data_IF_666388141671
#
_entry.id   IF_666388141671
#
_cell.length_a   1.000
_cell.length_b   1.000
_cell.length_c   1.000
_cell.angle_alpha   90.00
_cell.angle_beta   90.00
_cell.angle_gamma   90.00
#
_symmetry.space_group_name_H-M   'P 1'
#
loop_
_entity.id
_entity.type
_entity.pdbx_description
1 polymer ?
#
# COMPACT_ATOMS: atom_id res chain seq x y z
N UNK A 1 -19.80 -10.12 2.27
CA UNK A 1 -20.09 -8.93 1.46
C UNK A 1 -18.83 -8.23 1.38
N UNK A 2 -17.54 -8.09 2.32
CA UNK A 2 -16.97 -7.00 2.93
C UNK A 2 -15.26 -6.44 2.19
N UNK A 3 -15.45 -6.97 1.13
CA UNK A 3 -13.91 -6.81 0.38
C UNK A 3 -14.68 -6.70 -0.97
N UNK A 4 -13.81 -5.42 -1.49
CA UNK A 4 -13.61 -5.07 -2.99
C UNK A 4 -12.74 -5.99 -3.58
N UNK A 5 -13.15 -6.83 -4.80
CA UNK A 5 -11.93 -7.65 -5.29
C UNK A 5 -11.22 -7.31 -6.56
N UNK A 6 -10.31 -6.14 -6.37
CA UNK A 6 -9.33 -6.15 -7.56
C UNK A 6 -8.79 -6.46 -8.77
N UNK A 7 -9.15 -6.48 -9.39
CA UNK A 7 -8.42 -7.14 -10.47
C UNK A 7 -7.52 -6.07 -11.68
N UNK A 8 -6.70 -6.57 -12.29
CA UNK A 8 -5.73 -5.85 -13.50
C UNK A 8 -7.08 -4.66 -13.97
N UNK A 9 -6.60 -3.55 -14.14
CA UNK A 9 -6.85 -2.67 -15.27
C UNK A 9 -7.96 -2.14 -14.02
N UNK A 10 -8.22 -2.35 -12.93
CA UNK A 10 -8.97 -1.42 -11.76
C UNK A 10 -8.06 -0.24 -11.63
N UNK A 11 -8.51 1.20 -11.48
CA UNK A 11 -8.30 2.24 -11.45
C UNK A 11 -7.98 2.61 -10.20
N UNK A 12 -7.05 3.58 -9.72
CA UNK A 12 -6.43 4.11 -8.20
C UNK A 12 -8.12 4.58 -7.41
N UNK A 13 -8.87 4.87 -8.38
CA UNK A 13 -9.90 6.25 -8.06
C UNK A 13 -11.00 5.22 -7.52
N UNK A 14 -11.14 4.12 -8.39
CA UNK A 14 -12.15 2.65 -7.55
C UNK A 14 -11.46 2.05 -6.86
N UNK A 15 -10.22 1.99 -6.71
CA UNK A 15 -9.43 1.29 -5.22
C UNK A 15 -10.09 2.47 -3.82
N UNK A 16 -9.97 3.64 -4.49
CA UNK A 16 -10.17 4.36 -2.82
C UNK A 16 -11.05 4.33 -2.39
N UNK A 17 -12.22 4.30 -3.72
CA UNK A 17 -14.05 4.86 -3.59
C UNK A 17 -14.36 3.69 -2.75
N UNK A 18 -13.36 2.39 -2.57
CA UNK A 18 -14.17 0.83 -2.43
C UNK A 18 -13.78 1.08 -0.72
N UNK A 19 -12.67 1.81 -0.79
CA UNK A 19 -11.91 2.54 0.65
C UNK A 19 -12.76 3.00 1.63
N UNK A 20 -12.97 4.32 0.73
CA UNK A 20 -14.16 5.27 1.06
C UNK A 20 -15.41 4.29 1.88
N UNK A 21 -16.18 3.78 1.19
CA UNK A 21 -17.20 2.91 1.25
C UNK A 21 -17.27 1.84 2.13
N UNK A 22 -16.05 1.69 2.98
CA UNK A 22 -16.24 0.55 3.71
C UNK A 22 -15.82 -0.65 3.36
N UNK A 23 -15.23 -0.90 2.63
CA UNK A 23 -14.77 -2.02 1.83
C UNK A 23 -13.23 -2.01 2.60
N UNK A 24 -13.06 -3.71 2.55
CA UNK A 24 -11.42 -4.32 2.27
C UNK A 24 -11.42 -4.44 0.96
N UNK A 25 -9.82 -4.55 0.55
CA UNK A 25 -9.36 -4.70 -0.68
C UNK A 25 -8.94 -6.12 -0.61
N UNK A 26 -9.03 -6.56 -1.47
CA UNK A 26 -8.70 -8.34 -2.11
C UNK A 26 -7.83 -7.73 -3.29
N UNK A 27 -6.39 -7.68 -3.47
CA UNK A 27 -5.86 -7.87 -4.56
C UNK A 27 -5.84 -9.62 -5.35
N UNK A 28 -6.32 -9.70 -6.50
CA UNK A 28 -6.14 -11.05 -7.25
C UNK A 28 -4.92 -11.16 -7.90
N UNK A 29 -4.15 -12.78 -7.86
CA UNK A 29 -3.09 -12.29 -8.69
C UNK A 29 -2.98 -11.35 -10.01
N UNK A 30 -2.08 -10.41 -10.21
CA UNK A 30 -1.80 -9.41 -11.53
C UNK A 30 -0.93 -8.30 -11.20
N UNK A 31 -0.58 -7.58 -11.88
CA UNK A 31 0.00 -6.42 -12.02
C UNK A 31 -0.96 -5.32 -12.16
N UNK A 32 -0.77 -4.35 -11.28
CA UNK A 32 -1.14 -3.49 -11.24
C UNK A 32 -0.92 -1.45 -11.13
N UNK A 33 -1.38 -1.14 -12.00
CA UNK A 33 -0.26 0.17 -12.38
C UNK A 33 -1.83 1.21 -11.68
N UNK A 34 -0.97 2.40 -11.17
CA UNK A 34 -1.31 3.32 -10.45
C UNK A 34 -0.86 4.80 -10.33
N UNK A 35 -1.41 5.64 -10.89
CA UNK A 35 -1.46 7.08 -11.28
C UNK A 35 -1.17 7.72 -10.30
N UNK A 36 -1.78 7.31 -9.02
CA UNK A 36 -1.74 8.18 -7.93
C UNK A 36 -2.08 6.79 -7.01
N UNK A 37 -1.34 7.48 -5.38
CA UNK A 37 -1.22 6.19 -3.97
C UNK A 37 -2.87 5.84 -4.00
N UNK A 38 -2.95 4.14 -3.58
CA UNK A 38 -3.91 4.03 -2.51
C UNK A 38 -3.85 4.07 -1.46
N UNK A 39 -5.09 4.97 -1.53
CA UNK A 39 -5.04 5.75 0.31
C UNK A 39 -5.93 4.49 0.86
N UNK A 40 -5.22 4.16 2.34
CA UNK A 40 -5.66 3.82 3.36
C UNK A 40 -6.32 4.50 4.53
N UNK A 41 -7.29 5.27 4.66
CA UNK A 41 -7.36 5.82 5.64
C UNK A 41 -8.85 5.58 6.31
N UNK A 42 -9.15 4.13 6.46
CA UNK A 42 -9.89 3.95 7.31
C UNK A 42 -9.42 3.17 8.28
N UNK A 43 -9.59 3.48 9.74
CA UNK A 43 -9.13 2.06 10.72
C UNK A 43 -9.66 0.72 10.21
N UNK A 44 -9.17 -0.51 11.03
CA UNK A 44 -8.98 -1.58 10.75
C UNK A 44 -9.46 -2.13 8.98
N UNK A 45 -8.82 -1.50 8.06
CA UNK A 45 -8.83 -1.77 6.49
C UNK A 45 -7.66 -2.93 6.40
N UNK A 46 -8.71 -4.50 6.15
CA UNK A 46 -7.64 -5.14 5.49
C UNK A 46 -7.09 -5.21 4.21
N UNK A 47 -6.08 -5.24 3.77
CA UNK A 47 -5.53 -5.10 2.24
C UNK A 47 -4.57 -6.29 2.12
N UNK A 48 -5.29 -7.62 1.37
CA UNK A 48 -4.82 -8.35 1.08
C UNK A 48 -4.35 -8.47 -0.31
N UNK A 49 -2.98 -9.25 -0.78
CA UNK A 49 -2.96 -9.67 -1.81
C UNK A 49 -2.63 -11.14 -2.24
N UNK A 50 -3.26 -11.73 -3.56
CA UNK A 50 -2.98 -13.27 -3.40
C UNK A 50 -1.86 -13.47 -4.56
N UNK A 51 -0.95 -14.68 -4.54
CA UNK A 51 -0.27 -14.82 -5.55
C UNK A 51 0.70 -14.15 -6.00
N UNK A 52 1.42 -12.36 -5.18
CA UNK A 52 2.21 -11.80 -5.49
C UNK A 52 1.75 -10.68 -6.23
N UNK A 53 0.51 -10.63 -6.00
CA UNK A 53 -0.38 -8.84 -6.22
C UNK A 53 0.86 -7.83 -6.24
N UNK A 54 0.89 -7.35 -7.67
CA UNK A 54 1.85 -6.47 -7.84
C UNK A 54 1.51 -4.98 -7.89
N UNK A 55 1.60 -4.14 -7.24
CA UNK A 55 1.43 -3.00 -7.32
C UNK A 55 3.05 -1.84 -8.23
N UNK A 56 2.11 -1.25 -9.05
CA UNK A 56 3.50 -0.70 -10.06
C UNK A 56 3.20 1.10 -9.99
N UNK A 57 3.38 2.06 -9.57
CA UNK A 57 3.18 3.20 -9.78
C UNK A 57 3.98 4.25 -10.90
N UNK A 58 2.79 4.57 -11.64
CA UNK A 58 3.39 5.34 -12.37
C UNK A 58 3.53 6.88 -12.57
N UNK A 59 4.33 7.48 -12.90
CA UNK A 59 4.47 8.83 -12.74
C UNK A 59 5.00 9.74 -11.76
N UNK A 60 5.68 8.80 -10.83
CA UNK A 60 6.59 9.05 -9.84
C UNK A 60 5.47 8.95 -8.82
N UNK A 61 4.57 8.75 -8.91
CA UNK A 61 3.58 8.78 -7.31
C UNK A 61 3.88 7.35 -6.32
N UNK A 62 3.43 7.35 -4.96
CA UNK A 62 3.54 7.06 -4.02
C UNK A 62 2.57 5.63 -4.14
N UNK A 63 2.76 4.07 -4.27
CA UNK A 63 1.62 3.29 -4.71
C UNK A 63 0.90 3.07 -3.51
N UNK A 64 0.89 2.98 -2.26
CA UNK A 64 0.14 3.30 -1.17
C UNK A 64 0.56 4.04 0.01
N UNK A 65 -0.02 4.45 0.50
CA UNK A 65 -0.30 5.46 1.79
C UNK A 65 -1.68 4.77 2.79
N UNK A 66 -0.95 4.63 3.79
CA UNK A 66 -1.73 3.98 4.92
C UNK A 66 -1.67 5.69 6.06
N UNK A 67 -2.74 5.65 5.80
CA UNK A 67 -3.39 7.07 7.48
C UNK A 67 -2.82 7.18 8.35
N UNK A 68 -2.62 7.84 8.90
CA UNK A 68 -2.22 7.51 10.98
C UNK A 68 -3.91 7.43 11.37
N UNK A 69 -3.80 6.09 11.17
CA UNK A 69 -5.34 5.50 11.87
C UNK A 69 -4.93 3.92 11.92
N UNK A 70 -6.03 3.60 13.12
CA UNK A 70 -5.94 2.01 14.20
C UNK A 70 -5.40 0.93 12.69
N UNK A 71 -4.66 -0.06 12.73
CA UNK A 71 -5.44 -1.33 12.99
C UNK A 71 -5.33 -1.96 11.52
N UNK A 72 -4.81 -1.05 10.63
CA UNK A 72 -4.88 -1.18 9.26
C UNK A 72 -3.54 -2.44 8.77
N UNK A 73 -4.35 -3.57 7.85
CA UNK A 73 -3.28 -4.87 7.81
C UNK A 73 -3.07 -4.65 6.13
N UNK A 74 -2.03 -4.76 5.94
CA UNK A 74 -1.46 -4.72 4.88
C UNK A 74 -0.74 -6.12 4.37
N UNK A 75 -1.13 -7.34 3.86
CA UNK A 75 -0.37 -8.62 3.48
C UNK A 75 -0.12 -8.46 2.17
N UNK A 76 0.79 -9.31 1.66
CA UNK A 76 0.90 -10.37 0.60
C UNK A 76 0.83 -9.36 -0.46
N UNK A 77 1.43 -8.10 -0.53
CA UNK A 77 1.69 -7.52 -1.73
C UNK A 77 3.60 -7.04 -2.33
N UNK A 78 3.84 -7.04 -3.40
CA UNK A 78 4.95 -6.63 -4.12
C UNK A 78 4.69 -4.82 -4.66
N UNK A 79 5.38 -4.44 -4.30
CA UNK A 79 5.59 -3.25 -4.85
C UNK A 79 6.78 -3.41 -5.51
N UNK A 80 6.04 -2.63 -7.17
CA UNK A 80 7.43 -2.70 -7.77
C UNK A 80 7.74 -1.05 -8.52
N UNK A 81 9.08 -1.04 -8.51
CA UNK A 81 9.50 0.90 -8.34
C UNK A 81 8.94 1.04 -9.80
N UNK A 82 8.61 1.77 -10.53
CA UNK A 82 7.88 2.75 -11.59
C UNK A 82 9.34 3.17 -12.61
N UNK A 83 9.61 3.39 -13.57
CA UNK A 83 10.73 4.13 -14.30
C UNK A 83 10.79 5.27 -14.19
N UNK A 84 9.42 6.21 -13.52
CA UNK A 84 9.87 7.82 -13.24
C UNK A 84 9.83 7.33 -11.41
N UNK A 85 10.82 8.32 -11.03
CA UNK A 85 11.57 8.42 -9.84
C UNK A 85 9.85 8.43 -8.42
N UNK A 86 9.95 7.78 -7.75
CA UNK A 86 9.11 7.91 -6.53
C UNK A 86 9.77 8.77 -5.30
N UNK A 87 9.23 9.48 -4.56
CA UNK A 87 10.07 9.90 -3.61
C UNK A 87 9.77 8.62 -2.17
N UNK A 88 8.87 7.78 -2.23
CA UNK A 88 8.74 6.85 -1.51
C UNK A 88 7.33 5.96 -2.34
N UNK A 89 7.57 4.48 -2.19
CA UNK A 89 6.98 3.34 -2.74
C UNK A 89 5.57 3.28 -1.51
N UNK A 90 5.62 3.51 -0.25
CA UNK A 90 5.04 2.81 0.66
C UNK A 90 5.35 3.89 1.83
N UNK A 91 3.95 4.48 1.98
CA UNK A 91 4.16 5.32 3.38
C UNK A 91 3.02 4.86 4.11
N UNK A 92 3.29 4.89 5.83
CA UNK A 92 2.28 4.64 6.73
C UNK A 92 2.12 5.86 8.11
N UNK A 93 1.22 6.19 7.80
CA UNK A 93 1.29 7.59 8.94
C UNK A 93 1.65 8.65 8.45
N UNK A 94 1.27 9.79 8.86
CA UNK A 94 1.74 11.23 8.48
C UNK A 94 2.77 12.16 9.08
N UNK A 95 3.97 12.17 8.36
CA UNK A 95 5.27 12.45 8.68
C UNK A 95 5.24 13.98 10.51
N UNK A 96 5.77 13.86 10.83
CA UNK A 96 5.57 14.41 12.22
C UNK A 96 4.59 14.03 13.05
N UNK A 97 4.13 13.47 12.77
CA UNK A 97 3.05 12.99 13.73
C UNK A 97 3.25 11.88 14.88
N UNK A 98 2.82 11.47 16.13
CA UNK A 98 3.18 10.58 16.84
C UNK A 98 1.97 10.57 18.05
N UNK A 99 0.81 9.82 17.12
CA UNK A 99 0.14 9.28 17.85
C UNK A 99 0.20 7.93 18.10
N UNK A 100 -0.30 7.45 19.80
CA UNK A 100 0.14 6.00 19.80
C UNK A 100 -1.15 5.15 19.57
N UNK A 101 -0.44 3.91 18.47
CA UNK A 101 -1.63 3.00 18.14
C UNK A 101 -1.47 1.69 19.00
N UNK A 102 -0.35 1.44 20.46
CA UNK A 102 -0.38 0.87 20.73
C UNK A 102 -1.61 -0.47 21.25
N UNK A 103 -2.55 -0.17 21.40
CA UNK A 103 -3.61 -1.15 21.49
C UNK A 103 -4.27 -1.53 20.48
N UNK A 104 -4.13 -0.92 18.95
CA UNK A 104 -4.47 -1.75 17.52
C UNK A 104 -3.78 -1.02 16.37
N UNK A 105 -1.99 -1.52 16.12
CA UNK A 105 -1.01 -1.26 15.74
C UNK A 105 -1.65 -1.56 13.95
N UNK A 106 -1.18 -0.60 13.03
CA UNK A 106 -0.96 -1.30 11.91
C UNK A 106 0.01 -1.93 11.28
N UNK A 107 -0.02 -3.33 10.78
CA UNK A 107 0.95 -4.16 10.07
C UNK A 107 0.85 -4.21 9.05
N UNK A 108 2.32 -4.05 8.58
CA UNK A 108 3.25 -4.66 6.97
C UNK A 108 3.05 -6.11 7.03
N UNK A 109 2.95 -7.36 6.42
CA UNK A 109 3.20 -8.35 6.44
C UNK A 109 3.30 -9.19 5.01
N UNK A 110 4.41 -9.81 4.70
CA UNK A 110 5.14 -10.09 3.27
C UNK A 110 4.67 -9.31 2.28
N UNK A 111 5.46 -8.18 2.71
CA UNK A 111 5.17 -6.75 1.94
C UNK A 111 6.58 -6.52 1.22
N UNK A 112 6.60 -7.00 0.00
CA UNK A 112 8.33 -6.97 -0.84
C UNK A 112 8.28 -5.69 -1.63
N UNK A 113 9.47 -5.12 -1.39
CA UNK A 113 9.68 -3.51 -2.36
C UNK A 113 10.92 -4.40 -3.32
N UNK A 114 10.62 -4.25 -4.94
CA UNK A 114 11.63 -4.53 -5.85
C UNK A 114 12.07 -2.90 -6.88
N UNK A 115 12.87 -2.84 -7.51
CA UNK A 115 13.58 -1.32 -7.20
C UNK A 115 14.34 -2.06 -8.77
N UNK A 116 13.84 -2.17 -9.78
CA UNK A 116 14.43 -2.53 -11.19
C UNK A 116 14.59 -4.10 -11.30
N UNK A 117 15.06 -4.92 -12.22
CA UNK A 117 14.76 -5.84 -12.40
C UNK A 117 14.41 -6.47 -13.46
N UNK A 118 12.84 -5.96 -13.42
CA UNK A 118 11.99 -6.46 -14.51
C UNK A 118 11.66 -4.86 -15.46
N UNK A 119 13.00 -4.23 -15.51
CA UNK A 119 12.96 -2.72 -16.32
C UNK A 119 13.74 -1.72 -15.24
N UNK A 120 14.31 -0.94 -15.72
CA UNK A 120 14.52 0.49 -15.03
C UNK A 120 13.07 0.87 -14.15
N UNK A 121 13.75 0.50 -12.65
CA UNK A 121 12.56 1.01 -11.29
C UNK A 121 13.46 2.23 -10.45
N UNK A 122 13.05 2.99 -10.09
CA UNK A 122 13.99 4.26 -9.24
C UNK A 122 12.45 4.50 -8.27
N UNK A 123 13.53 5.28 -6.75
CA UNK A 123 12.61 5.36 -5.61
C UNK A 123 14.01 5.84 -4.64
N UNK A 124 13.44 7.17 -3.75
CA UNK A 124 14.49 7.59 -3.00
C UNK A 124 14.23 6.19 -1.92
N UNK A 125 13.03 6.28 -1.89
CA UNK A 125 12.58 5.12 -0.50
C UNK A 125 11.79 4.20 -0.35
N UNK A 126 12.22 3.16 0.08
CA UNK A 126 11.38 1.87 -0.04
C UNK A 126 10.05 1.59 0.69
N UNK A 127 10.07 2.12 1.54
CA UNK A 127 9.07 2.50 2.94
C UNK A 127 9.27 3.46 3.40
N UNK A 128 8.35 4.88 3.74
CA UNK A 128 8.64 5.06 4.99
C UNK A 128 7.36 4.67 6.25
N UNK A 129 8.04 4.39 7.23
CA UNK A 129 7.09 4.19 8.36
C UNK A 129 7.37 5.60 9.22
N UNK A 130 6.08 6.34 9.57
CA UNK A 130 5.93 7.45 10.30
C UNK A 130 4.92 7.10 11.46
N UNK A 131 3.90 6.16 11.19
CA UNK A 131 2.83 6.09 12.62
C UNK A 131 4.00 5.14 13.56
N UNK A 132 3.42 5.89 14.80
CA UNK A 132 3.84 4.84 15.77
C UNK A 132 3.33 3.53 15.98
N UNK A 133 3.97 2.48 16.88
CA UNK A 133 3.74 1.06 17.27
C UNK A 133 3.35 0.03 15.90
N UNK A 134 3.45 0.67 14.49
CA UNK A 134 3.57 -0.06 13.23
C UNK A 134 4.57 -1.32 13.88
N UNK A 135 3.88 -2.63 13.07
CA UNK A 135 4.56 -4.07 13.03
C UNK A 135 4.43 -4.11 11.60
N UNK A 136 5.96 -4.31 11.71
CA UNK A 136 6.51 -4.65 10.32
C UNK A 136 6.99 -6.34 10.99
N UNK A 137 6.52 -7.04 9.74
CA UNK A 137 6.70 -8.62 10.05
C UNK A 137 7.30 -9.31 8.37
N UNK A 138 8.30 -9.51 8.28
CA UNK A 138 8.26 -10.32 6.79
C UNK A 138 8.47 -8.99 5.79
N UNK A 139 9.60 -8.60 5.22
CA UNK A 139 9.19 -7.52 4.16
C UNK A 139 10.44 -7.35 3.34
#
# INVERSE_FOLDING_TARGET
DQFYVVKPGTSADTINQAVEQGLHLLFTPGVYHVDKPIEINRPDTVVLGLGYATIVPDGGATALRVGDVDGVKVAGLLVDAGTTKSDALVEVGTKGTHTDHAANPTSLQDVFIRVGGAGPGKTDNGMVINSDDTIIDHT
#
